data_IF_409863704312
#
_entry.id   IF_409863704312
#
_cell.length_a   1.000
_cell.length_b   1.000
_cell.length_c   1.000
_cell.angle_alpha   90.00
_cell.angle_beta   90.00
_cell.angle_gamma   90.00
#
_symmetry.space_group_name_H-M   'P 1'
#
loop_
_entity.id
_entity.type
_entity.pdbx_description
1 polymer ?
#
# COMPACT_ATOMS: atom_id res chain seq x y z
N UNK A 1 -14.07 -19.20 4.49
CA UNK A 1 -13.71 -17.71 4.66
C UNK A 1 -12.90 -17.36 5.89
N UNK A 2 -11.94 -16.13 5.58
CA UNK A 2 -10.97 -16.17 5.77
C UNK A 2 -11.19 -15.29 7.33
N UNK A 3 -10.94 -15.35 7.97
CA UNK A 3 -10.98 -15.02 10.06
C UNK A 3 -9.98 -13.94 9.95
N UNK A 4 -8.70 -13.88 8.92
CA UNK A 4 -7.39 -13.37 9.49
C UNK A 4 -7.66 -11.85 10.00
N UNK A 5 -6.66 -11.37 10.77
CA UNK A 5 -7.14 -9.65 11.19
C UNK A 5 -5.38 -9.87 10.76
N UNK A 6 -5.01 -8.38 10.50
CA UNK A 6 -4.14 -7.82 9.88
C UNK A 6 -3.52 -6.63 10.47
N UNK A 7 -2.73 -6.19 11.36
CA UNK A 7 -2.34 -5.08 11.50
C UNK A 7 -1.26 -4.36 11.28
N UNK A 8 -0.75 -2.91 11.53
CA UNK A 8 0.04 -1.95 11.08
C UNK A 8 0.19 -0.73 11.30
N UNK A 9 1.38 -0.12 10.98
CA UNK A 9 1.00 1.10 11.25
C UNK A 9 2.40 1.51 10.79
N UNK A 10 2.87 3.30 11.05
CA UNK A 10 4.07 3.74 10.62
C UNK A 10 5.00 3.36 11.97
N UNK A 11 6.74 3.49 11.75
CA UNK A 11 7.97 3.54 12.12
C UNK A 11 7.88 3.61 13.79
N UNK A 12 7.29 5.53 13.79
CA UNK A 12 6.69 5.60 15.31
C UNK A 12 5.91 4.94 16.36
N UNK A 13 5.00 3.89 15.73
CA UNK A 13 3.61 3.99 16.42
C UNK A 13 2.75 4.92 16.57
N UNK A 14 2.68 5.93 16.44
CA UNK A 14 1.52 7.03 15.91
C UNK A 14 0.01 6.99 15.51
N UNK A 15 0.29 6.06 14.37
CA UNK A 15 -0.59 5.34 12.85
C UNK A 15 -0.45 4.37 13.43
N UNK A 16 -1.77 3.94 13.42
CA UNK A 16 -1.87 2.44 13.20
C UNK A 16 -3.21 1.67 12.40
N UNK A 17 -3.59 0.84 12.01
CA UNK A 17 -4.41 0.48 11.13
C UNK A 17 -4.90 -1.31 11.26
N UNK A 18 -5.61 -1.58 11.01
CA UNK A 18 -6.37 -3.10 10.81
C UNK A 18 -6.64 -2.98 9.48
N UNK A 19 -6.67 -4.72 9.19
CA UNK A 19 -7.17 -5.02 8.20
C UNK A 19 -7.56 -6.81 8.21
N UNK A 20 -8.89 -7.04 8.29
CA UNK A 20 -9.72 -8.56 8.21
C UNK A 20 -10.01 -9.28 7.09
N UNK A 21 -9.88 -10.07 7.18
CA UNK A 21 -10.09 -11.09 5.81
C UNK A 21 -9.25 -11.16 4.58
N UNK A 22 -9.63 -11.54 3.53
CA UNK A 22 -8.31 -11.55 2.36
C UNK A 22 -8.23 -10.41 1.57
N UNK A 23 -7.31 -9.95 1.17
CA UNK A 23 -6.77 -8.88 0.44
C UNK A 23 -7.34 -8.95 -0.86
N UNK A 24 -7.79 -7.59 -1.51
CA UNK A 24 -8.08 -8.04 -2.54
C UNK A 24 -7.34 -8.32 -3.86
N UNK A 25 -6.03 -7.85 -3.65
CA UNK A 25 -4.80 -7.94 -4.52
C UNK A 25 -3.65 -7.68 -4.03
N UNK A 26 -2.67 -8.31 -4.40
CA UNK A 26 -1.11 -7.94 -3.79
C UNK A 26 -0.38 -7.87 -4.86
N UNK A 27 0.20 -6.62 -4.90
CA UNK A 27 0.57 -6.27 -6.29
C UNK A 27 2.22 -5.32 -6.53
N UNK A 28 2.75 -5.47 -7.27
CA UNK A 28 4.18 -4.60 -7.74
C UNK A 28 3.76 -3.61 -8.16
N UNK A 29 4.11 -2.30 -7.65
CA UNK A 29 3.64 -1.27 -8.64
C UNK A 29 4.60 -0.20 -8.71
N UNK A 30 5.23 0.06 -10.30
CA UNK A 30 6.17 0.28 -10.65
C UNK A 30 5.69 1.94 -11.51
N UNK A 31 5.35 2.48 -11.30
CA UNK A 31 4.23 3.76 -11.06
C UNK A 31 5.84 4.98 -10.54
N UNK A 32 5.85 5.84 -11.52
CA UNK A 32 6.71 7.20 -10.79
C UNK A 32 6.12 7.78 -9.88
N UNK A 33 4.57 7.69 -9.50
CA UNK A 33 4.15 8.55 -8.28
C UNK A 33 4.45 7.50 -7.11
N UNK A 34 4.09 6.39 -7.54
CA UNK A 34 4.27 5.15 -6.30
C UNK A 34 6.26 5.02 -6.09
N UNK A 35 7.12 5.55 -6.82
CA UNK A 35 8.26 5.60 -6.32
C UNK A 35 9.07 7.01 -5.68
N UNK A 36 8.20 8.00 -6.64
CA UNK A 36 8.61 9.17 -5.88
C UNK A 36 7.97 9.24 -4.31
N UNK A 37 6.28 8.78 -3.98
CA UNK A 37 5.91 8.57 -2.72
C UNK A 37 6.54 8.08 -1.66
N UNK A 38 7.49 6.88 -2.33
CA UNK A 38 7.98 5.77 -1.61
C UNK A 38 9.62 6.38 -1.32
N UNK A 39 10.28 6.28 -2.01
CA UNK A 39 11.76 6.47 -2.67
C UNK A 39 12.33 5.00 -3.24
N UNK A 40 11.27 4.35 -3.14
CA UNK A 40 11.87 3.02 -3.52
C UNK A 40 11.63 2.53 -4.88
N UNK A 41 12.18 1.62 -5.44
CA UNK A 41 12.35 1.32 -7.28
C UNK A 41 11.03 1.00 -7.80
N UNK A 42 10.30 0.38 -6.54
CA UNK A 42 8.97 0.17 -6.60
C UNK A 42 8.31 0.07 -5.80
N UNK A 43 7.02 -0.48 -5.28
CA UNK A 43 6.29 -0.59 -3.64
C UNK A 43 5.23 -1.61 -3.99
N UNK A 44 5.25 -2.21 -2.91
CA UNK A 44 4.21 -3.56 -2.95
C UNK A 44 3.13 -3.06 -1.96
N UNK A 45 1.92 -3.25 -2.91
CA UNK A 45 0.61 -2.64 -2.34
C UNK A 45 -0.31 -3.86 -1.92
N UNK A 46 -1.26 -3.91 -0.69
CA UNK A 46 -2.11 -4.70 -0.68
C UNK A 46 -3.53 -4.33 -0.41
N UNK A 47 -4.02 -4.48 -1.60
CA UNK A 47 -5.38 -3.68 -1.25
C UNK A 47 -6.11 -4.40 -0.67
N UNK A 48 -7.40 -3.80 -0.11
CA UNK A 48 -8.25 -4.07 1.14
C UNK A 48 -10.12 -3.40 0.47
N UNK A 49 -10.93 -3.74 0.19
CA UNK A 49 -12.22 -3.35 0.95
C UNK A 49 -11.90 -1.94 2.03
N UNK A 50 -12.72 -0.69 1.49
CA UNK A 50 -12.56 -0.06 2.96
C UNK A 50 -13.28 -0.46 4.06
N UNK A 51 -14.16 -1.17 3.54
CA UNK A 51 -15.14 -2.30 4.92
C UNK A 51 -14.44 -3.22 5.47
N UNK A 52 -13.09 -3.54 4.94
CA UNK A 52 -12.40 -4.54 5.54
C UNK A 52 -11.42 -3.89 6.69
N UNK A 53 -11.03 -2.79 6.51
CA UNK A 53 -9.79 -2.16 6.89
C UNK A 53 -10.94 -0.76 8.19
N UNK A 54 -10.14 -0.57 9.17
CA UNK A 54 -9.93 0.13 10.56
C UNK A 54 -8.72 0.75 10.70
N UNK A 55 -8.32 2.46 10.79
CA UNK A 55 -7.79 3.17 11.39
C UNK A 55 -7.87 3.38 13.08
N UNK A 56 -7.01 2.67 13.71
CA UNK A 56 -7.24 2.59 14.87
C UNK A 56 -6.45 3.96 15.13
N UNK A 57 -5.22 4.57 15.11
CA UNK A 57 -5.27 5.64 15.14
C UNK A 57 -4.44 6.43 13.86
N UNK A 58 -5.87 7.56 13.56
CA UNK A 58 -5.22 8.16 11.76
C UNK A 58 -3.86 8.73 11.85
N UNK A 59 -3.68 8.50 10.08
CA UNK A 59 -2.57 8.90 9.85
C UNK A 59 -3.13 11.03 9.00
N UNK A 60 -2.09 11.42 8.76
CA UNK A 60 -2.58 12.49 8.09
C UNK A 60 -2.40 11.96 6.51
N UNK A 61 -3.00 12.65 5.74
CA UNK A 61 -3.63 12.23 4.29
C UNK A 61 -3.12 13.46 3.68
N UNK A 62 -2.90 13.92 2.22
CA UNK A 62 -2.11 14.66 1.16
C UNK A 62 -2.72 14.17 -0.34
N UNK A 63 -3.62 14.87 -0.64
CA UNK A 63 -3.79 14.84 -2.43
C UNK A 63 -2.33 15.00 -2.79
N UNK A 64 -1.85 13.74 -3.72
CA UNK A 64 -0.71 13.11 -4.14
C UNK A 64 -1.07 13.69 -5.74
N UNK A 65 -1.86 13.47 -6.38
CA UNK A 65 -2.80 14.53 -7.35
C UNK A 65 -4.26 14.16 -7.33
N UNK A 66 -4.62 15.08 -8.50
CA UNK A 66 -6.15 14.52 -8.90
C UNK A 66 -7.13 13.17 -8.65
N UNK A 67 -8.04 13.24 -7.60
CA UNK A 67 -8.32 12.31 -7.55
C UNK A 67 -7.83 11.03 -6.05
N UNK A 68 -6.70 11.15 -6.02
CA UNK A 68 -5.19 10.49 -5.29
C UNK A 68 -5.17 11.08 -4.14
N UNK A 69 -5.42 10.45 -2.77
CA UNK A 69 -4.89 10.45 -1.63
C UNK A 69 -4.12 9.50 -0.93
N UNK A 70 -3.27 10.37 -0.15
CA UNK A 70 -1.84 9.19 0.54
C UNK A 70 -1.65 9.77 1.90
N UNK A 71 -2.08 8.67 2.57
CA UNK A 71 -1.56 8.59 3.76
C UNK A 71 -0.51 8.10 4.39
N UNK A 72 0.01 8.89 5.56
CA UNK A 72 1.64 9.07 5.98
C UNK A 72 1.73 9.47 7.65
N UNK A 73 2.39 9.06 8.45
CA UNK A 73 2.50 9.71 9.88
C UNK A 73 3.14 10.64 9.95
N UNK A 74 2.71 12.16 10.27
CA UNK A 74 3.13 13.09 10.42
C UNK A 74 4.20 13.56 11.36
N UNK A 75 4.45 12.71 12.06
CA UNK A 75 5.52 12.47 13.02
C UNK A 75 7.01 11.81 12.66
N UNK A 76 6.64 10.99 11.82
CA UNK A 76 7.75 9.99 11.81
C UNK A 76 7.87 9.57 9.89
N UNK A 77 6.99 10.41 8.90
CA UNK A 77 6.72 10.49 7.74
C UNK A 77 6.74 9.41 6.94
N UNK A 78 6.48 8.05 7.85
CA UNK A 78 6.49 6.84 7.43
C UNK A 78 5.32 7.11 6.40
N UNK A 79 5.07 6.27 4.74
CA UNK A 79 4.26 6.51 4.06
C UNK A 79 3.53 5.45 4.29
N UNK A 80 2.08 5.34 4.39
CA UNK A 80 1.21 4.16 4.85
C UNK A 80 0.14 3.51 3.30
N UNK A 81 -0.63 4.55 2.72
CA UNK A 81 -1.59 4.34 2.10
C UNK A 81 -1.96 4.78 0.80
N UNK A 82 -2.60 4.42 -0.05
CA UNK A 82 -3.08 4.84 -1.08
C UNK A 82 -4.80 4.91 -1.80
N UNK A 83 -5.55 5.75 -1.71
CA UNK A 83 -6.83 5.80 -2.14
C UNK A 83 -6.88 6.68 -3.38
N UNK A 84 -7.36 6.24 -4.68
CA UNK A 84 -7.66 6.42 -5.88
C UNK A 84 -9.01 6.46 -6.30
N UNK A 85 -9.53 7.70 -6.75
CA UNK A 85 -10.69 7.96 -7.63
C UNK A 85 -10.80 6.77 -8.56
N UNK A 86 -9.96 5.86 -8.82
CA UNK A 86 -10.03 4.74 -9.84
C UNK A 86 -10.43 3.44 -9.16
N UNK A 87 -10.00 3.66 -8.01
CA UNK A 87 -10.04 2.36 -7.33
C UNK A 87 -10.90 2.76 -5.84
N UNK A 88 -12.25 3.13 -6.16
CA UNK A 88 -13.50 3.55 -5.46
C UNK A 88 -13.87 2.36 -4.19
N UNK A 89 -13.57 2.79 -3.21
CA UNK A 89 -14.43 1.94 -2.26
C UNK A 89 -12.99 0.86 -1.69
N UNK A 90 -11.86 1.35 -2.20
CA UNK A 90 -10.88 0.35 -1.87
C UNK A 90 -9.54 1.14 -1.08
N UNK A 91 -8.57 0.76 0.12
CA UNK A 91 -7.50 1.27 0.51
C UNK A 91 -6.75 0.37 0.23
N UNK A 92 -5.21 1.21 -0.42
CA UNK A 92 -4.58 0.38 -0.34
C UNK A 92 -3.13 0.41 0.30
N UNK A 93 -2.66 -0.70 0.82
CA UNK A 93 -1.70 0.10 1.97
C UNK A 93 -0.04 -0.89 1.18
N UNK A 94 0.89 0.08 2.08
CA UNK A 94 2.33 -1.02 1.65
C UNK A 94 2.12 -1.67 2.71
N UNK A 95 2.94 -2.65 1.81
CA UNK A 95 3.43 -3.89 2.66
C UNK A 95 4.17 -3.87 3.98
N UNK A 96 5.15 -2.75 3.70
CA UNK A 96 5.99 -2.62 4.69
C UNK A 96 5.44 -2.21 5.72
N UNK A 97 4.48 -1.33 5.87
CA UNK A 97 3.68 -1.06 6.87
C UNK A 97 3.08 -2.04 7.98
N UNK A 98 2.81 -3.12 7.20
CA UNK A 98 2.24 -4.58 8.53
C UNK A 98 3.21 -5.11 9.43
N UNK A 99 2.60 -5.29 10.66
CA UNK A 99 3.44 -5.87 11.23
C UNK A 99 4.20 -6.80 10.96
N UNK A 100 3.59 -7.85 10.31
CA UNK A 100 3.65 -9.14 9.63
C UNK A 100 3.70 -8.99 8.36
N UNK A 101 4.96 -8.58 7.32
CA UNK A 101 3.99 -8.52 6.11
C UNK A 101 4.63 -10.04 5.15
N UNK A 102 5.02 -10.70 6.34
CA UNK A 102 5.18 -12.07 5.37
C UNK A 102 4.12 -12.96 4.69
N UNK A 103 2.96 -13.02 5.12
CA UNK A 103 1.87 -13.25 4.03
C UNK A 103 1.38 -12.67 3.14
N UNK A 104 2.16 -11.26 2.64
CA UNK A 104 1.53 -10.35 1.43
C UNK A 104 2.41 -10.59 0.17
N UNK A 105 2.60 -12.15 -0.47
CA UNK A 105 3.10 -12.49 -1.66
C UNK A 105 2.58 -11.65 -2.45
N UNK A 106 3.28 -10.83 -3.44
CA UNK A 106 2.59 -10.66 -4.45
C UNK A 106 2.91 -11.39 -5.52
N UNK A 107 1.60 -11.43 -6.53
CA UNK A 107 0.95 -12.08 -7.73
C UNK A 107 1.00 -11.34 -8.89
N UNK A 108 1.42 -10.20 -8.88
CA UNK A 108 1.66 -9.04 -10.37
C UNK A 108 2.23 -8.02 -10.05
N UNK A 109 2.67 -7.83 -11.02
CA UNK A 109 3.49 -5.96 -11.34
C UNK A 109 2.13 -5.26 -12.49
N UNK A 110 1.82 -4.00 -11.67
CA UNK A 110 1.51 -3.14 -12.61
C UNK A 110 1.97 -1.96 -13.09
N UNK A 111 1.82 -1.21 -14.13
CA UNK A 111 2.56 -0.10 -14.46
C UNK A 111 4.34 -0.90 -14.84
N UNK A 112 4.12 -1.89 -15.30
CA UNK A 112 5.28 -2.45 -16.19
C UNK A 112 6.31 -1.48 -17.11
N UNK A 113 5.41 -0.59 -17.98
CA UNK A 113 6.13 0.11 -18.46
C UNK A 113 7.23 1.16 -18.20
N UNK A 114 6.44 1.72 -16.67
CA UNK A 114 7.58 2.54 -16.33
C UNK A 114 8.69 1.87 -15.23
N UNK A 115 8.67 0.33 -15.02
CA UNK A 115 9.90 -0.10 -14.23
C UNK A 115 11.37 0.12 -14.85
N UNK A 116 12.04 0.40 -13.48
CA UNK A 116 13.29 0.88 -13.58
C UNK A 116 14.04 -0.75 -14.66
N UNK A 117 15.04 -0.31 -15.53
CA UNK A 117 15.39 -0.99 -16.42
C UNK A 117 15.78 -2.60 -15.26
N UNK A 118 16.22 -2.31 -14.80
CA UNK A 118 17.16 -2.94 -13.71
C UNK A 118 16.56 -3.75 -12.78
N UNK A 119 15.43 -3.82 -12.67
CA UNK A 119 14.53 -4.29 -11.60
C UNK A 119 13.06 -4.56 -12.03
N UNK A 120 12.97 -4.48 -13.72
CA UNK A 120 11.84 -4.59 -14.41
C UNK A 120 11.45 -6.26 -14.30
N UNK A 121 10.08 -6.42 -14.01
CA UNK A 121 9.17 -8.03 -13.95
C UNK A 121 10.45 -8.74 -15.04
N UNK A 122 10.09 -9.97 -14.69
CA UNK A 122 10.96 -11.38 -14.93
C UNK A 122 9.47 -11.89 -15.81
N UNK A 123 10.00 -11.54 -16.91
CA UNK A 123 8.77 -11.87 -18.20
C UNK A 123 8.35 -13.69 -18.37
N UNK A 124 9.40 -14.35 -17.56
CA UNK A 124 10.04 -15.70 -17.93
C UNK A 124 8.99 -16.30 -16.99
N UNK A 125 8.29 -15.74 -15.54
CA UNK A 125 8.38 -16.26 -14.42
C UNK A 125 6.57 -16.03 -14.86
#
# INVERSE_FOLDING_TARGET
MSSAVYRGGCNCGAARFEAKGEPKFIVRCHCEGCRRATGAAFSTWVGFADAQRAWLSSPQFYVSSPGVKRGFCEKCGTPLSYQGEKWPGETHFLVGGFDDPSPFTPTGDVFKDEALAWCAPDERA
#
